data_IF_004848254995
#
_entry.id   IF_004848254995
#
_cell.length_a   1.000
_cell.length_b   1.000
_cell.length_c   1.000
_cell.angle_alpha   90.00
_cell.angle_beta   90.00
_cell.angle_gamma   90.00
#
_symmetry.space_group_name_H-M   'P 1'
#
loop_
_entity.id
_entity.type
_entity.pdbx_description
1 polymer ?
#
# COMPACT_ATOMS: atom_id res chain seq x y z
N UNK A 1 -21.31 -10.28 3.19
CA UNK A 1 -20.22 -9.37 3.62
C UNK A 1 -18.34 -9.25 3.14
N UNK A 2 -18.57 -10.67 2.66
CA UNK A 2 -17.31 -10.70 2.10
C UNK A 2 -16.62 -10.73 0.84
N UNK A 3 -17.56 -11.06 -0.10
CA UNK A 3 -18.11 -10.84 -0.80
C UNK A 3 -17.66 -8.95 -1.64
N UNK A 4 -18.50 -8.16 -0.74
CA UNK A 4 -18.08 -6.57 -0.87
C UNK A 4 -16.70 -6.92 -0.76
N UNK A 5 -16.72 -6.84 0.31
CA UNK A 5 -14.90 -6.55 1.04
C UNK A 5 -13.92 -7.22 0.06
N UNK A 6 -14.10 -7.89 -0.78
CA UNK A 6 -13.37 -8.28 -1.61
C UNK A 6 -13.45 -7.36 -2.45
N UNK A 7 -14.33 -6.86 -3.17
CA UNK A 7 -14.41 -5.61 -4.16
C UNK A 7 -13.76 -4.20 -3.89
N UNK A 8 -14.45 -3.75 -2.57
CA UNK A 8 -13.56 -2.85 -2.12
C UNK A 8 -11.93 -2.89 -1.82
N UNK A 9 -11.32 -4.05 -1.67
CA UNK A 9 -10.42 -4.17 -1.30
C UNK A 9 -9.00 -3.97 -2.84
N UNK A 10 -10.06 -4.80 -3.64
CA UNK A 10 -9.37 -4.92 -5.17
C UNK A 10 -9.48 -3.16 -5.95
N UNK A 11 -10.51 -2.31 -6.03
CA UNK A 11 -10.73 -1.12 -6.15
C UNK A 11 -9.76 -0.43 -5.29
N UNK A 12 -9.20 -0.21 -4.17
CA UNK A 12 -8.58 0.52 -3.36
C UNK A 12 -6.98 0.12 -3.59
N UNK A 13 -6.77 -1.09 -4.04
CA UNK A 13 -5.26 -1.64 -4.15
C UNK A 13 -5.17 -1.42 -5.81
N UNK A 14 -6.02 -1.09 -6.79
CA UNK A 14 -5.82 -0.85 -7.95
C UNK A 14 -6.09 0.89 -8.54
N UNK A 15 -7.07 1.43 -9.10
CA UNK A 15 -7.14 2.56 -9.47
C UNK A 15 -8.65 3.20 -9.02
N UNK A 16 -8.75 2.39 -8.03
CA UNK A 16 -10.53 2.45 -7.11
C UNK A 16 -11.00 2.05 -8.69
N UNK A 17 -12.55 2.31 -8.19
CA UNK A 17 -14.22 2.02 -8.99
C UNK A 17 -15.05 2.49 -8.33
N UNK A 18 -16.05 2.16 -9.27
CA UNK A 18 -17.45 2.43 -8.59
C UNK A 18 -18.51 0.88 -8.38
N UNK A 19 -18.98 0.74 -7.31
CA UNK A 19 -19.44 -0.09 -7.17
C UNK A 19 -20.79 -0.54 -7.61
N UNK A 20 -21.84 -0.70 -7.55
CA UNK A 20 -23.22 -0.56 -8.16
C UNK A 20 -23.87 -1.95 -7.22
N UNK A 21 -25.05 -1.79 -6.78
CA UNK A 21 -26.11 -2.20 -5.87
C UNK A 21 -27.30 -2.51 -6.53
N UNK A 22 -28.25 -3.43 -6.50
CA UNK A 22 -29.66 -3.32 -7.09
C UNK A 22 -29.48 -3.22 -8.57
N UNK A 23 -28.36 -3.82 -9.25
CA UNK A 23 -28.08 -3.64 -10.82
C UNK A 23 -27.48 -4.96 -11.37
N UNK A 24 -28.45 -6.39 -12.04
CA UNK A 24 -27.76 -7.28 -12.63
C UNK A 24 -26.79 -7.18 -13.52
N UNK A 25 -25.77 -8.41 -13.90
CA UNK A 25 -24.79 -8.74 -14.96
C UNK A 25 -25.38 -7.77 -16.31
N UNK A 26 -26.70 -8.47 -16.63
CA UNK A 26 -27.42 -8.50 -17.86
C UNK A 26 -27.40 -6.53 -17.82
N UNK A 27 -27.35 -5.95 -16.80
CA UNK A 27 -27.55 -4.22 -16.88
C UNK A 27 -29.15 -4.03 -16.44
N UNK A 28 -30.11 -5.37 -15.59
CA UNK A 28 -31.09 -4.80 -15.21
C UNK A 28 -31.11 -4.61 -13.83
N UNK A 29 -31.79 -3.49 -13.39
CA UNK A 29 -32.00 -2.67 -12.62
C UNK A 29 -32.81 -3.74 -11.57
N UNK A 30 -32.29 -4.23 -10.53
CA UNK A 30 -33.25 -4.73 -9.36
C UNK A 30 -33.76 -4.17 -8.52
N UNK A 31 -32.78 -3.23 -8.41
CA UNK A 31 -33.22 -2.50 -7.12
C UNK A 31 -32.61 -2.71 -5.72
N UNK A 32 -32.63 -1.69 -4.84
CA UNK A 32 -32.74 -1.95 -3.55
C UNK A 32 -33.83 -2.31 -3.04
N UNK A 33 -33.42 -3.74 -1.59
CA UNK A 33 -34.82 -3.60 -0.40
C UNK A 33 -35.01 -2.52 0.05
N UNK A 34 -35.83 -1.92 0.75
CA UNK A 34 -36.31 -0.73 1.50
C UNK A 34 -35.90 -1.45 2.86
N UNK A 35 -36.38 -2.32 3.47
CA UNK A 35 -35.98 -2.68 4.49
C UNK A 35 -34.34 -2.68 5.17
N UNK A 36 -33.57 -2.91 3.90
CA UNK A 36 -32.17 -2.71 4.21
C UNK A 36 -31.30 -1.22 4.67
N UNK A 37 -30.59 -1.11 5.30
CA UNK A 37 -29.83 -0.11 5.48
C UNK A 37 -28.72 -0.42 4.88
N UNK A 38 -28.57 -0.08 2.86
CA UNK A 38 -27.35 -0.15 2.37
C UNK A 38 -25.99 0.29 2.74
N UNK A 39 -26.56 1.65 2.78
CA UNK A 39 -25.36 3.01 3.40
C UNK A 39 -24.46 2.31 4.32
N UNK A 40 -25.41 2.09 5.96
CA UNK A 40 -24.67 2.07 6.81
C UNK A 40 -24.06 0.59 6.51
N UNK A 41 -24.49 -0.49 6.32
CA UNK A 41 -24.00 -1.93 5.92
C UNK A 41 -22.90 -1.94 5.10
N UNK A 42 -22.65 -1.17 3.97
CA UNK A 42 -21.19 -1.09 3.02
C UNK A 42 -20.27 -0.12 3.88
N UNK A 43 -20.74 0.76 5.08
CA UNK A 43 -19.74 1.60 5.42
C UNK A 43 -19.19 0.90 6.84
N UNK A 44 -19.65 0.24 7.68
CA UNK A 44 -19.39 -1.07 8.38
C UNK A 44 -19.00 -2.23 7.91
N UNK A 45 -18.70 -2.42 6.21
CA UNK A 45 -18.02 -3.95 5.35
C UNK A 45 -16.64 -2.44 5.57
N UNK A 46 -16.43 -1.62 5.05
CA UNK A 46 -15.56 -1.06 4.59
C UNK A 46 -14.46 -0.61 5.60
N UNK A 47 -15.26 -0.09 6.88
CA UNK A 47 -14.00 0.17 8.04
C UNK A 47 -13.71 -1.03 9.03
N UNK A 48 -14.82 -2.16 8.81
CA UNK A 48 -14.46 -3.29 9.99
C UNK A 48 -14.13 -4.33 9.27
N UNK A 49 -14.29 -4.79 8.07
CA UNK A 49 -13.94 -5.84 7.43
C UNK A 49 -12.62 -5.89 5.97
N UNK A 50 -12.40 -4.79 6.44
CA UNK A 50 -11.06 -4.02 5.42
C UNK A 50 -10.03 -3.40 6.09
N UNK A 51 -8.50 -4.43 6.06
CA UNK A 51 -7.62 -3.49 6.64
C UNK A 51 -6.41 -3.23 5.70
N UNK A 52 -6.20 -1.78 5.96
CA UNK A 52 -6.64 -1.07 6.64
C UNK A 52 -8.55 -0.34 6.45
N UNK A 53 -8.69 0.47 7.28
CA UNK A 53 -10.07 0.87 6.46
C UNK A 53 -10.45 1.58 5.23
N UNK A 54 -11.54 1.67 4.64
CA UNK A 54 -11.31 1.83 3.75
C UNK A 54 -12.56 3.57 3.23
N UNK A 55 -12.20 4.46 2.95
CA UNK A 55 -13.31 5.32 2.69
C UNK A 55 -14.31 5.59 1.60
N UNK A 56 -15.11 4.88 1.39
CA UNK A 56 -16.57 5.51 0.55
C UNK A 56 -17.33 6.37 0.40
N UNK A 57 -17.38 6.38 -0.38
CA UNK A 57 -19.05 7.53 -0.89
C UNK A 57 -20.06 6.83 -1.27
N UNK A 58 -20.90 6.26 -0.51
CA UNK A 58 -21.93 5.84 -0.93
C UNK A 58 -22.86 7.10 -1.73
N UNK A 59 -24.21 6.49 -2.10
CA UNK A 59 -24.87 7.40 -2.46
C UNK A 59 -26.12 6.56 -2.94
N UNK A 60 -27.20 6.95 -2.46
CA UNK A 60 -28.56 6.02 -3.18
C UNK A 60 -28.86 6.92 -4.53
N UNK A 61 -29.11 6.64 -5.76
CA UNK A 61 -29.86 7.15 -6.77
C UNK A 61 -31.08 6.63 -6.94
N UNK A 62 -31.96 7.53 -7.08
CA UNK A 62 -33.38 6.93 -8.22
C UNK A 62 -33.33 6.93 -9.05
N UNK A 63 -33.93 5.64 -10.02
CA UNK A 63 -34.24 5.28 -11.50
C UNK A 63 -35.09 4.97 -11.62
N UNK A 64 -36.23 5.35 -12.75
CA UNK A 64 -36.94 4.82 -12.84
C UNK A 64 -37.44 2.99 -12.57
N UNK A 65 -37.00 1.94 -12.94
CA UNK A 65 -36.92 1.09 -12.58
C UNK A 65 -36.70 0.97 -11.15
N UNK A 66 -36.02 1.05 -10.27
CA UNK A 66 -35.53 0.86 -9.03
C UNK A 66 -34.59 2.09 -8.24
N UNK A 67 -34.55 2.24 -7.15
CA UNK A 67 -33.22 2.64 -6.32
C UNK A 67 -31.66 1.79 -6.32
N UNK A 68 -30.96 2.29 -6.81
CA UNK A 68 -29.68 1.63 -6.67
C UNK A 68 -29.03 1.98 -5.54
N UNK A 69 -27.60 1.57 -5.07
CA UNK A 69 -26.47 2.27 -4.31
C UNK A 69 -25.63 2.00 -5.12
N UNK A 70 -25.07 3.09 -5.73
CA UNK A 70 -23.74 4.15 -5.95
C UNK A 70 -22.44 3.86 -4.74
N UNK A 71 -21.21 2.97 -4.67
CA UNK A 71 -20.64 3.53 -4.01
C UNK A 71 -19.19 3.64 -4.55
N UNK A 72 -18.92 5.10 -4.43
CA UNK A 72 -17.15 5.23 -5.32
C UNK A 72 -16.14 4.92 -4.02
N UNK A 73 -15.35 4.36 -4.79
CA UNK A 73 -14.22 3.66 -4.14
C UNK A 73 -12.75 4.57 -4.64
N UNK A 74 -12.54 5.47 -4.35
CA UNK A 74 -11.16 6.03 -4.58
C UNK A 74 -9.93 4.89 -4.00
N UNK A 75 -8.54 4.98 -5.52
CA UNK A 75 -7.59 4.53 -5.20
C UNK A 75 -6.85 4.78 -3.81
N UNK A 76 -6.51 3.77 -3.07
CA UNK A 76 -6.34 3.98 -1.41
C UNK A 76 -4.72 4.73 -1.47
N UNK A 77 -4.62 5.39 -0.40
CA UNK A 77 -3.50 6.14 -0.11
C UNK A 77 -2.69 5.19 0.56
N UNK A 78 -3.06 4.28 1.80
CA UNK A 78 -2.57 3.21 3.30
C UNK A 78 -2.49 1.69 1.88
N UNK A 79 -2.23 1.38 1.13
CA UNK A 79 -1.89 0.74 0.16
C UNK A 79 -0.36 -0.61 0.93
N UNK A 80 -0.39 -1.45 0.76
CA UNK A 80 -1.79 -2.54 0.28
C UNK A 80 -2.78 -2.84 1.45
N UNK A 81 -3.80 -2.73 0.89
CA UNK A 81 -5.15 -3.19 1.54
C UNK A 81 -5.72 -4.62 1.35
N UNK A 82 -6.21 -5.22 2.78
CA UNK A 82 -6.61 -6.61 2.78
C UNK A 82 -7.84 -6.70 3.28
N UNK A 83 -8.64 -7.99 2.66
CA UNK A 83 -9.36 -8.55 4.09
C UNK A 83 -8.85 -9.29 4.93
N UNK A 84 -10.19 -9.06 6.25
CA UNK A 84 -9.71 -9.88 7.19
C UNK A 84 -9.17 -11.35 6.86
N UNK A 85 -9.25 -12.04 6.16
CA UNK A 85 -8.67 -12.92 5.72
C UNK A 85 -7.26 -13.16 5.05
N UNK A 86 -6.84 -12.02 4.90
CA UNK A 86 -5.21 -11.45 5.08
C UNK A 86 -5.01 -11.69 3.05
N UNK A 87 -6.54 -11.62 2.87
CA UNK A 87 -6.11 -11.78 0.98
C UNK A 87 -5.98 -9.87 0.52
N UNK A 88 -4.57 -9.80 -0.24
CA UNK A 88 -4.44 -8.88 -0.77
C UNK A 88 -4.81 -9.01 -2.11
N UNK A 89 -6.19 -8.08 -2.57
CA UNK A 89 -6.72 -8.74 -4.07
C UNK A 89 -6.18 -7.13 -4.87
N UNK A 90 -6.15 -7.36 -6.06
CA UNK A 90 -6.56 -6.56 -7.10
C UNK A 90 -6.99 -6.22 -8.28
N UNK A 91 -7.77 -5.41 -8.87
CA UNK A 91 -8.79 -6.00 -10.10
C UNK A 91 -8.00 -5.51 -11.23
N UNK A 92 -8.43 -6.56 -12.27
CA UNK A 92 -8.01 -6.92 -13.33
C UNK A 92 -9.19 -6.83 -14.79
N UNK A 93 -9.17 -5.62 -15.16
CA UNK A 93 -10.61 -5.40 -15.85
C UNK A 93 -11.78 -5.57 -14.88
N UNK A 94 -12.80 -6.62 -15.46
CA UNK A 94 -13.81 -6.67 -14.81
C UNK A 94 -13.73 -8.01 -13.77
N UNK A 95 -12.61 -8.36 -13.50
CA UNK A 95 -12.40 -9.32 -12.08
C UNK A 95 -11.82 -8.84 -11.34
N UNK A 96 -11.78 -9.48 -9.96
CA UNK A 96 -10.74 -9.58 -9.03
C UNK A 96 -10.09 -10.86 -8.66
N UNK A 97 -8.63 -10.71 -8.28
CA UNK A 97 -7.78 -12.04 -8.04
C UNK A 97 -6.59 -11.71 -7.09
N UNK A 98 -6.18 -12.12 -6.27
CA UNK A 98 -5.19 -12.36 -5.21
C UNK A 98 -3.57 -11.77 -6.25
N UNK A 99 -3.15 -10.84 -5.72
CA UNK A 99 -2.09 -10.22 -6.00
C UNK A 99 -1.08 -11.03 -5.84
N UNK A 100 -0.13 -11.08 -7.00
CA UNK A 100 1.23 -11.96 -6.84
C UNK A 100 2.26 -10.78 -6.32
N UNK A 101 2.83 -12.05 -5.78
CA UNK A 101 4.48 -11.37 -4.90
C UNK A 101 4.78 -9.98 -5.20
N UNK A 102 5.21 -9.82 -6.70
CA UNK A 102 5.64 -9.20 -7.14
C UNK A 102 4.55 -7.79 -7.79
N UNK A 103 3.65 -8.13 -7.33
CA UNK A 103 2.76 -6.58 -7.34
C UNK A 103 2.46 -6.15 -6.16
N UNK A 104 2.30 -7.39 -5.03
CA UNK A 104 2.28 -7.06 -3.67
C UNK A 104 3.75 -5.86 -3.08
N UNK A 105 4.88 -6.37 -3.52
CA UNK A 105 5.58 -5.58 -3.29
C UNK A 105 5.97 -4.11 -4.10
N UNK A 106 5.14 -3.89 -5.09
CA UNK A 106 5.11 -2.44 -5.88
C UNK A 106 4.11 -1.79 -4.93
N UNK A 107 3.00 -2.45 -4.25
CA UNK A 107 1.64 -1.67 -3.42
C UNK A 107 2.97 -1.29 -2.26
N UNK A 108 3.77 -2.02 -1.73
CA UNK A 108 4.75 -1.89 -0.43
C UNK A 108 5.12 -0.21 -0.74
N UNK A 109 6.15 -1.00 -1.68
CA UNK A 109 7.09 0.68 -2.00
C UNK A 109 6.57 1.83 -2.59
N UNK A 110 5.13 1.73 -3.14
CA UNK A 110 4.27 3.08 -3.51
C UNK A 110 3.87 3.66 -2.62
N UNK A 111 3.44 3.08 -0.92
CA UNK A 111 3.52 3.17 -0.33
C UNK A 111 4.46 3.76 0.82
N UNK A 112 5.60 3.80 0.32
CA UNK A 112 6.71 3.75 0.87
C UNK A 112 6.89 3.35 2.20
N UNK A 113 6.24 2.18 2.64
CA UNK A 113 6.68 0.83 3.72
C UNK A 113 7.64 0.11 3.08
N UNK A 114 8.22 0.41 2.22
CA UNK A 114 9.52 -0.61 1.89
C UNK A 114 10.28 0.05 0.80
N UNK A 115 11.51 0.55 1.48
CA UNK A 115 13.00 1.35 1.07
C UNK A 115 13.96 0.60 0.10
N UNK A 116 13.76 0.22 -1.29
CA UNK A 116 14.73 -0.59 -1.83
C UNK A 116 16.39 -0.04 -1.76
N UNK A 117 16.70 1.14 -1.62
CA UNK A 117 17.48 1.88 -1.37
C UNK A 117 18.23 1.20 0.25
N UNK A 118 17.43 1.22 1.24
CA UNK A 118 17.60 1.11 2.12
C UNK A 118 18.16 -0.91 2.23
N UNK A 119 17.77 -1.31 1.76
CA UNK A 119 18.34 -3.13 1.58
C UNK A 119 19.42 -3.25 1.79
N UNK A 120 20.07 -4.24 2.38
CA UNK A 120 20.90 -4.95 2.36
C UNK A 120 21.75 -5.55 0.95
N UNK A 121 23.38 -5.39 0.64
CA UNK A 121 23.45 -5.91 -0.15
C UNK A 121 24.21 -7.13 0.28
N UNK A 122 24.11 -8.25 -0.01
CA UNK A 122 24.28 -9.50 0.73
C UNK A 122 26.04 -9.30 0.65
N UNK A 123 27.24 -9.74 1.59
CA UNK A 123 28.44 -10.04 1.02
C UNK A 123 29.16 -8.59 1.40
N UNK A 124 28.39 -7.62 1.48
CA UNK A 124 29.48 -6.23 1.75
C UNK A 124 29.38 -5.96 2.84
N UNK A 125 30.52 -5.02 3.04
CA UNK A 125 31.05 -4.51 4.79
C UNK A 125 31.58 -2.77 4.50
N UNK A 126 31.50 -2.84 5.17
CA UNK A 126 32.18 -1.02 5.25
C UNK A 126 33.52 -0.86 4.34
N UNK A 127 34.03 -1.40 4.22
CA UNK A 127 35.23 -1.55 3.01
C UNK A 127 34.70 -1.08 2.05
N UNK A 128 34.03 -1.79 1.47
CA UNK A 128 33.00 -1.54 0.30
C UNK A 128 32.86 -0.09 -0.29
N UNK A 129 32.62 0.59 0.90
CA UNK A 129 32.08 2.17 0.63
C UNK A 129 33.68 3.16 0.46
N UNK A 130 33.01 4.11 -0.26
CA UNK A 130 34.22 4.97 -0.11
C UNK A 130 34.03 6.11 1.07
N UNK A 131 35.31 5.53 2.12
CA UNK A 131 35.19 6.22 3.55
C UNK A 131 35.93 7.73 3.12
N UNK A 132 36.52 8.02 1.80
CA UNK A 132 36.76 9.51 2.00
C UNK A 132 35.67 10.31 1.38
N UNK A 133 34.57 9.49 0.54
CA UNK A 133 33.62 10.28 0.38
C UNK A 133 32.83 10.90 1.53
N UNK A 134 32.32 9.16 2.17
CA UNK A 134 31.66 9.81 3.03
C UNK A 134 32.19 10.87 4.20
N UNK A 135 33.83 10.96 4.67
CA UNK A 135 34.12 12.08 5.21
C UNK A 135 33.50 13.11 4.82
N UNK A 136 33.80 13.63 3.61
CA UNK A 136 33.47 14.61 3.02
C UNK A 136 31.85 15.34 3.40
N UNK A 137 30.98 13.93 2.93
CA UNK A 137 29.46 14.17 3.24
C UNK A 137 29.31 14.79 4.75
N UNK A 138 29.46 13.45 5.66
CA UNK A 138 29.52 14.14 6.85
C UNK A 138 30.29 15.91 7.06
N UNK A 139 31.08 15.72 6.88
CA UNK A 139 32.00 17.63 7.00
C UNK A 139 30.66 17.91 6.73
N UNK A 140 30.25 18.30 6.08
CA UNK A 140 29.33 19.43 5.28
C UNK A 140 28.11 19.51 6.74
N UNK A 141 28.05 18.66 6.95
CA UNK A 141 27.41 18.72 8.10
C UNK A 141 27.84 18.77 9.54
N UNK A 142 29.32 19.25 9.64
CA UNK A 142 29.70 19.63 11.21
C UNK A 142 29.96 18.27 11.51
N UNK A 143 29.74 17.12 11.34
CA UNK A 143 30.08 15.78 11.60
C UNK A 143 31.18 15.23 11.11
N UNK A 144 32.60 15.01 12.48
CA UNK A 144 33.49 14.49 12.30
C UNK A 144 33.72 12.73 12.04
N UNK A 145 33.50 12.22 10.97
CA UNK A 145 33.40 10.39 11.01
C UNK A 145 34.57 10.16 11.61
N UNK A 146 35.44 10.97 11.18
CA UNK A 146 36.96 9.91 11.67
C UNK A 146 37.14 9.69 13.33
N UNK A 147 36.76 10.52 13.42
CA UNK A 147 36.50 10.97 15.50
C UNK A 147 35.32 10.05 16.20
N UNK A 148 35.07 9.40 15.52
CA UNK A 148 33.99 8.59 15.94
C UNK A 148 34.25 7.01 16.22
N UNK A 149 34.18 6.42 18.01
CA UNK A 149 34.36 5.04 17.78
C UNK A 149 33.54 4.20 17.25
N UNK A 150 32.60 4.51 16.94
CA UNK A 150 31.16 3.82 16.40
C UNK A 150 30.79 3.99 15.53
N UNK A 151 31.58 3.97 13.86
CA UNK A 151 31.01 4.21 12.93
C UNK A 151 29.84 3.32 12.33
N UNK A 152 29.86 2.14 12.91
CA UNK A 152 28.83 1.59 12.04
C UNK A 152 27.64 1.48 12.58
N UNK A 153 27.36 2.21 13.55
CA UNK A 153 25.88 2.40 13.93
C UNK A 153 25.66 3.89 13.43
N UNK A 154 26.60 4.46 13.00
CA UNK A 154 26.00 6.19 12.29
C UNK A 154 25.89 5.48 11.26
N UNK A 155 26.48 5.23 10.38
CA UNK A 155 26.02 4.71 9.25
C UNK A 155 24.92 3.55 9.10
N UNK A 156 24.36 3.01 10.06
CA UNK A 156 23.23 2.52 10.17
C UNK A 156 21.92 3.53 10.30
N UNK A 157 22.35 4.39 11.23
CA UNK A 157 21.10 5.50 11.41
C UNK A 157 21.53 6.17 10.33
N UNK A 158 21.99 6.03 9.29
CA UNK A 158 21.77 7.28 8.03
C UNK A 158 21.87 6.47 6.39
N UNK A 159 20.75 4.86 7.36
CA UNK A 159 20.69 3.88 5.75
C UNK A 159 21.88 3.86 4.99
N UNK A 160 22.86 3.77 5.02
CA UNK A 160 24.13 4.00 4.37
C UNK A 160 24.66 2.41 4.95
N UNK A 161 24.43 1.48 5.63
CA UNK A 161 24.71 0.54 6.22
C UNK A 161 23.43 -0.70 7.20
N UNK A 162 23.17 -1.47 6.81
CA UNK A 162 22.49 -1.86 8.16
C UNK A 162 23.19 -2.14 9.29
N UNK A 163 22.39 -2.19 10.25
CA UNK A 163 22.90 -3.00 11.70
C UNK A 163 23.71 -4.18 11.28
N UNK A 164 23.46 -5.09 10.91
CA UNK A 164 24.11 -6.23 10.97
C UNK A 164 25.61 -6.27 10.05
N UNK A 165 25.98 -4.71 9.56
CA UNK A 165 27.25 -4.16 9.18
C UNK A 165 27.68 -4.70 7.81
N UNK A 166 26.06 -5.05 6.64
CA UNK A 166 26.01 -4.71 5.54
C UNK A 166 26.04 -3.69 4.65
N UNK A 167 26.30 -3.41 3.30
CA UNK A 167 26.15 -1.94 2.84
C UNK A 167 24.92 -2.34 2.50
N UNK A 168 24.05 -0.84 2.37
CA UNK A 168 22.87 -0.95 1.65
C UNK A 168 22.59 -0.15 0.41
N UNK A 169 21.90 -0.61 -0.48
CA UNK A 169 21.89 -0.16 -2.16
C UNK A 169 22.10 1.30 -1.93
N UNK A 170 22.02 2.32 -1.38
CA UNK A 170 21.89 3.10 -1.38
C UNK A 170 23.79 3.85 -0.93
N UNK A 171 23.74 2.89 0.23
CA UNK A 171 25.39 2.97 0.69
C UNK A 171 26.21 2.61 -0.49
N UNK A 172 26.15 1.90 -1.34
CA UNK A 172 26.80 1.51 -2.39
C UNK A 172 26.90 2.36 -3.82
N UNK A 173 25.96 3.00 -4.15
CA UNK A 173 25.21 3.84 -5.05
C UNK A 173 25.89 5.65 -4.79
N UNK A 174 25.90 5.83 -3.58
CA UNK A 174 26.33 6.80 -3.16
C UNK A 174 27.94 7.42 -2.39
N UNK A 175 28.35 6.17 -2.33
CA UNK A 175 29.76 5.86 -1.47
C UNK A 175 30.57 4.75 -1.93
#
# INVERSE_FOLDING_TARGET
>A
PDSLARELVAFANTQGGTLLIGVEDDSHISGLNESIDYEARIANIARNNVNPPINIEPAIVDMPEGRILMVRVERGRDRPYQTLQNQFLVRVGSTNRTATQGELLRLFQQAGLFHYDATAVQGTDIADLNLAALDRYFSQYGFDLTAEDDKPRILANADIMTEAGEATVAGLLLF
#
